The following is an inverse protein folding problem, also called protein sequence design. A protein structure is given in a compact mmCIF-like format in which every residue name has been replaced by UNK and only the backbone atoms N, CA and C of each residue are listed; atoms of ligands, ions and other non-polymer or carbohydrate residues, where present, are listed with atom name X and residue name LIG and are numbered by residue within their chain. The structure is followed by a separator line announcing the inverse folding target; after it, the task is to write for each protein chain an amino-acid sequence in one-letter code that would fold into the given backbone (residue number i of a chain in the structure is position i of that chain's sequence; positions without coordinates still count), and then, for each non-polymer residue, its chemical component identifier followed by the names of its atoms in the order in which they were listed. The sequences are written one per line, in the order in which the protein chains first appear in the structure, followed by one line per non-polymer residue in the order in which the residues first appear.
data_IF_217474576755
#
_entry.id   IF_217474576755
#
_cell.length_a   1.000
_cell.length_b   1.000
_cell.length_c   1.000
_cell.angle_alpha   90.00
_cell.angle_beta   90.00
_cell.angle_gamma   90.00
#
_symmetry.space_group_name_H-M   'P 1'
#
loop_
_entity.id
_entity.type
_entity.pdbx_description
1 polymer ?
#
# COMPACT_ATOMS: atom_id res chain seq x y z
N UNK A 1 35.62 11.00 4.46
CA UNK A 1 34.70 11.41 5.51
C UNK A 1 33.41 11.03 4.13
N UNK A 2 32.12 10.55 4.87
CA UNK A 2 30.90 10.68 4.30
C UNK A 2 29.84 11.71 5.02
N UNK A 3 28.77 12.02 4.44
CA UNK A 3 27.95 12.55 5.14
C UNK A 3 26.40 12.19 4.00
N UNK A 4 25.13 11.85 4.91
CA UNK A 4 24.18 12.15 4.38
C UNK A 4 23.38 13.25 4.11
N UNK A 5 23.45 13.97 2.76
CA UNK A 5 22.51 14.95 2.09
C UNK A 5 20.94 14.57 2.11
N UNK A 6 20.44 14.85 2.99
CA UNK A 6 18.63 14.84 3.04
C UNK A 6 18.14 15.57 2.12
N UNK A 7 18.63 16.20 1.11
CA UNK A 7 17.96 16.81 -0.10
C UNK A 7 17.95 16.09 -0.90
N UNK A 8 18.90 15.36 -1.11
CA UNK A 8 19.22 14.36 -2.33
C UNK A 8 19.04 12.79 -2.03
N UNK A 9 18.90 12.60 -0.91
CA UNK A 9 19.03 11.10 -0.13
C UNK A 9 19.64 10.29 -0.51
N UNK A 10 21.33 10.50 -0.53
CA UNK A 10 22.23 9.68 -0.72
C UNK A 10 23.34 10.21 0.32
N UNK A 11 24.17 9.32 0.42
CA UNK A 11 25.72 9.85 1.21
C UNK A 11 26.62 10.46 -0.08
N UNK A 12 27.28 11.74 0.47
CA UNK A 12 28.25 12.14 0.10
C UNK A 12 29.61 12.01 0.56
N UNK A 13 30.90 12.25 -0.24
CA UNK A 13 31.66 12.08 0.53
C UNK A 13 32.10 13.57 0.32
N UNK A 14 32.45 14.06 1.49
CA UNK A 14 33.59 15.34 1.71
C UNK A 14 34.95 15.26 2.71
N UNK A 15 35.80 16.30 2.42
CA UNK A 15 36.90 16.82 3.53
C UNK A 15 36.58 17.28 4.46
N UNK A 16 36.68 16.85 5.81
CA UNK A 16 36.27 17.63 6.52
C UNK A 16 38.05 18.16 7.45
N UNK A 17 37.80 19.22 7.53
CA UNK A 17 39.19 20.38 7.60
C UNK A 17 39.31 20.14 9.48
N UNK A 18 38.93 20.03 10.17
CA UNK A 18 38.91 20.52 12.02
C UNK A 18 38.02 20.42 12.60
N UNK A 19 38.42 20.06 14.04
CA UNK A 19 37.70 19.67 15.11
C UNK A 19 36.05 20.27 15.49
N UNK A 20 34.67 19.54 15.88
CA UNK A 20 33.79 19.01 16.09
C UNK A 20 32.79 18.51 15.45
N UNK A 21 32.76 17.70 14.85
CA UNK A 21 31.73 16.84 14.01
C UNK A 21 30.44 16.77 14.36
N UNK A 22 28.92 16.78 13.83
CA UNK A 22 27.98 16.11 14.21
C UNK A 22 27.90 15.24 13.66
N UNK A 23 26.38 13.56 14.25
CA UNK A 23 26.46 12.52 13.79
C UNK A 23 25.86 12.56 13.04
N UNK A 24 26.03 13.15 11.88
CA UNK A 24 25.85 12.68 10.26
C UNK A 24 27.50 12.63 9.69
N UNK A 25 28.28 11.96 10.03
CA UNK A 25 29.50 12.24 10.01
C UNK A 25 30.45 10.69 9.93
N UNK A 26 30.49 10.08 8.41
CA UNK A 26 30.35 8.37 8.69
C UNK A 26 31.87 8.34 8.10
N UNK A 27 32.49 7.47 7.98
CA UNK A 27 33.97 6.73 7.93
C UNK A 27 33.99 6.34 6.45
N UNK A 28 33.22 5.62 6.34
CA UNK A 28 32.86 4.88 5.18
C UNK A 28 31.52 5.48 4.52
N UNK A 29 31.09 5.28 3.38
CA UNK A 29 30.01 5.25 2.36
C UNK A 29 29.09 4.21 3.16
N UNK A 30 29.17 3.35 2.91
CA UNK A 30 28.31 1.88 3.69
C UNK A 30 27.84 1.60 5.13
N UNK A 31 29.01 2.67 5.79
CA UNK A 31 28.34 2.71 7.16
C UNK A 31 27.09 4.08 7.17
N UNK A 32 27.46 5.14 6.09
CA UNK A 32 26.74 6.46 6.43
C UNK A 32 24.80 5.82 5.77
N UNK A 33 25.42 4.76 4.62
CA UNK A 33 24.06 4.49 3.83
C UNK A 33 23.13 3.41 4.88
N UNK A 34 24.30 2.26 5.62
CA UNK A 34 23.13 1.18 6.12
C UNK A 34 22.69 2.47 7.44
N UNK A 35 23.21 3.62 8.32
CA UNK A 35 22.35 4.29 9.02
C UNK A 35 21.80 4.99 8.53
N UNK A 36 21.64 5.70 7.58
CA UNK A 36 21.16 6.47 6.63
C UNK A 36 19.87 6.35 5.56
N UNK A 37 20.17 5.07 4.93
CA UNK A 37 19.25 4.86 3.57
C UNK A 37 18.59 3.78 4.17
N UNK A 38 18.95 2.72 4.98
CA UNK A 38 18.52 1.00 5.46
C UNK A 38 17.66 1.22 6.36
N UNK A 39 17.53 2.43 7.61
CA UNK A 39 16.48 2.84 7.72
C UNK A 39 15.29 3.48 7.18
N UNK A 40 15.18 3.35 5.92
CA UNK A 40 14.23 3.71 5.46
C UNK A 40 13.71 3.14 4.38
N UNK A 41 14.63 1.84 3.77
CA UNK A 41 14.22 0.88 2.28
C UNK A 41 14.23 -0.60 3.18
N UNK A 42 13.69 -1.46 3.79
CA UNK A 42 13.23 -2.36 2.83
C UNK A 42 12.51 -2.86 1.54
N UNK A 43 13.60 -2.35 0.46
CA UNK A 43 13.95 -3.12 -0.46
C UNK A 43 14.46 -2.68 -1.64
N UNK A 44 15.31 -3.31 -1.60
CA UNK A 44 16.39 -3.58 -2.86
C UNK A 44 17.43 -4.93 -2.47
N UNK A 45 17.35 -6.01 -3.57
CA UNK A 45 17.23 -6.80 -4.87
C UNK A 45 17.53 -8.26 -4.68
N UNK A 46 16.23 -8.87 -5.69
CA UNK A 46 17.00 -9.42 -6.65
C UNK A 46 15.52 -9.96 -7.81
N UNK A 47 15.39 -9.98 -9.01
CA UNK A 47 14.15 -10.61 -9.69
C UNK A 47 14.33 -9.69 -10.91
N UNK A 48 15.29 -9.76 -12.06
CA UNK A 48 14.95 -9.51 -12.76
C UNK A 48 13.66 -10.33 -13.66
N UNK A 49 12.46 -9.51 -14.09
CA UNK A 49 11.40 -9.81 -15.17
C UNK A 49 11.13 -8.35 -14.77
N UNK A 50 10.56 -7.53 -15.91
CA UNK A 50 10.13 -6.39 -16.60
C UNK A 50 9.33 -5.19 -15.62
N UNK A 51 9.97 -4.23 -14.76
CA UNK A 51 9.02 -2.72 -14.35
C UNK A 51 8.23 -2.11 -15.40
N UNK A 52 7.51 -3.28 -15.85
CA UNK A 52 6.28 -2.84 -16.67
C UNK A 52 5.18 -1.48 -16.58
N UNK A 53 4.97 -0.69 -17.28
CA UNK A 53 3.93 0.46 -16.41
C UNK A 53 2.23 0.24 -16.22
N UNK A 54 2.55 -1.49 -15.70
CA UNK A 54 1.63 -1.66 -14.54
C UNK A 54 1.72 -1.36 -13.04
N UNK A 55 1.22 -0.44 -12.41
CA UNK A 55 1.16 -0.22 -11.10
C UNK A 55 -0.74 -0.35 -11.02
N UNK A 56 -0.66 -1.72 -11.13
CA UNK A 56 -2.47 -2.11 -10.35
C UNK A 56 -2.57 -1.64 -9.13
N UNK A 57 -4.24 -1.40 -8.62
CA UNK A 57 -4.45 -1.09 -7.54
C UNK A 57 -4.84 -2.29 -6.93
N UNK A 58 -4.15 -2.34 -6.38
CA UNK A 58 -4.63 -4.09 -5.53
C UNK A 58 -5.56 -4.13 -4.37
N UNK A 59 -6.58 -5.15 -4.65
CA UNK A 59 -7.63 -5.60 -3.72
C UNK A 59 -7.63 -6.34 -2.83
N UNK A 60 -7.48 -6.80 -2.04
CA UNK A 60 -7.34 -8.03 -0.96
C UNK A 60 -8.36 -7.91 0.13
N UNK A 61 -8.38 -9.24 0.97
CA UNK A 61 -9.24 -9.75 1.78
C UNK A 61 -8.94 -9.60 3.07
N UNK A 62 -9.71 -9.84 4.24
CA UNK A 62 -9.46 -10.38 5.51
C UNK A 62 -10.20 -10.68 6.35
N UNK A 63 -10.49 -11.81 6.54
CA UNK A 63 -9.67 -13.02 6.01
C UNK A 63 -9.38 -13.51 4.66
N UNK A 64 -8.82 -14.70 4.43
CA UNK A 64 -8.70 -14.88 3.18
C UNK A 64 -10.02 -15.73 3.16
N UNK A 65 -10.61 -16.34 1.54
CA UNK A 65 -11.75 -17.46 1.96
C UNK A 65 -11.63 -19.03 2.38
N UNK A 66 -12.45 -19.51 2.33
CA UNK A 66 -13.92 -19.33 2.01
C UNK A 66 -14.51 -18.21 3.22
N UNK A 67 -15.55 -17.84 3.23
CA UNK A 67 -16.09 -17.00 4.22
C UNK A 67 -17.59 -18.20 4.19
N UNK A 68 -17.90 -18.42 5.83
CA UNK A 68 -19.55 -18.40 5.77
C UNK A 68 -20.31 -17.59 6.04
N UNK A 69 -21.36 -17.43 6.17
CA UNK A 69 -23.03 -16.53 6.38
C UNK A 69 -22.70 -16.56 7.81
N UNK A 70 -22.81 -15.34 8.14
CA UNK A 70 -22.31 -14.74 9.42
C UNK A 70 -21.19 -14.27 9.56
N UNK A 71 -20.41 -14.26 8.94
CA UNK A 71 -18.60 -13.98 8.93
C UNK A 71 -18.29 -12.26 8.37
N UNK A 72 -17.28 -11.65 9.16
CA UNK A 72 -17.08 -10.36 8.86
C UNK A 72 -16.25 -10.40 8.12
N UNK A 73 -16.45 -10.01 6.71
CA UNK A 73 -15.20 -9.38 5.69
C UNK A 73 -14.74 -8.11 5.53
N UNK A 74 -13.21 -7.83 5.50
CA UNK A 74 -12.87 -7.02 5.49
C UNK A 74 -12.44 -6.69 3.98
N UNK A 75 -12.21 -6.16 2.81
CA UNK A 75 -11.99 -5.46 1.74
C UNK A 75 -10.75 -4.29 1.97
N UNK A 76 -10.01 -4.06 1.60
CA UNK A 76 -8.37 -3.29 1.86
C UNK A 76 -8.19 -3.14 0.07
N UNK A 77 -8.00 -1.81 -0.25
CA UNK A 77 -7.70 -1.07 -1.83
C UNK A 77 -6.48 -0.09 -1.32
N UNK A 78 -5.35 -0.88 -1.67
CA UNK A 78 -4.11 0.13 -1.80
C UNK A 78 -3.80 1.06 -2.39
N UNK A 79 -5.11 2.41 -2.24
CA UNK A 79 -4.41 3.57 -2.61
C UNK A 79 -3.26 3.92 -2.99
N UNK A 80 -2.39 3.76 -1.80
CA UNK A 80 -1.05 4.62 -2.17
C UNK A 80 -1.22 6.24 -1.09
N UNK A 81 -2.20 6.54 -1.01
CA UNK A 81 -2.77 7.57 -0.59
C UNK A 81 -3.41 8.33 -1.62
N UNK A 82 -4.27 7.87 -2.87
CA UNK A 82 -4.50 8.36 -3.45
C UNK A 82 -6.00 8.45 -3.46
N UNK A 83 -6.73 9.83 -3.58
CA UNK A 83 -8.37 9.92 -3.45
C UNK A 83 -8.98 10.36 -4.76
N UNK A 84 -10.34 10.23 -4.31
CA UNK A 84 -11.50 9.67 -4.33
C UNK A 84 -11.38 8.06 -4.19
N UNK A 85 -11.92 7.48 -3.26
CA UNK A 85 -11.86 5.68 -3.42
C UNK A 85 -13.56 5.62 -3.61
N UNK A 86 -13.97 4.84 -5.01
CA UNK A 86 -14.79 4.32 -4.97
C UNK A 86 -15.37 3.23 -5.18
N UNK A 87 -15.98 2.40 -4.21
CA UNK A 87 -15.92 0.38 -4.80
C UNK A 87 -17.64 0.54 -5.34
N UNK A 88 -17.35 -1.01 -6.09
CA UNK A 88 -18.47 -1.18 -7.07
C UNK A 88 -17.99 -2.98 -6.07
N UNK A 89 -19.76 -2.91 -6.91
CA UNK A 89 -19.93 -4.84 -6.63
C UNK A 89 -21.03 -4.87 -7.83
N UNK A 90 -20.33 -6.14 -8.69
CA UNK A 90 -20.75 -6.66 -10.09
C UNK A 90 -21.25 -5.30 -11.18
N UNK A 91 -20.00 -4.64 -11.06
CA UNK A 91 -20.14 -3.40 -11.88
C UNK A 91 -20.69 -2.15 -11.37
N UNK A 92 -21.37 -2.29 -10.31
CA UNK A 92 -22.50 -1.16 -10.07
C UNK A 92 -21.71 -0.64 -8.69
N UNK A 93 -22.03 0.71 -7.99
CA UNK A 93 -21.82 0.90 -6.81
C UNK A 93 -22.62 0.40 -5.63
N UNK A 94 -21.20 0.57 -4.77
CA UNK A 94 -21.29 -0.08 -3.69
C UNK A 94 -22.95 0.26 -2.95
N UNK A 95 -23.44 0.04 -2.34
CA UNK A 95 -24.49 0.25 -1.41
C UNK A 95 -24.01 0.35 0.01
N UNK A 96 -23.87 1.06 0.62
CA UNK A 96 -23.67 1.05 1.58
C UNK A 96 -25.05 0.92 2.99
N UNK A 97 -24.78 0.44 3.57
CA UNK A 97 -25.44 0.06 4.80
C UNK A 97 -25.26 -0.32 6.27
N UNK A 98 -26.40 -0.26 7.32
CA UNK A 98 -25.75 -0.84 8.61
C UNK A 98 -24.36 -2.25 8.53
N UNK A 99 -24.73 -2.71 7.63
CA UNK A 99 -23.92 -4.05 7.67
C UNK A 99 -22.48 -3.88 6.78
N UNK A 100 -22.60 -2.98 5.54
CA UNK A 100 -21.82 -2.59 4.71
C UNK A 100 -21.53 -1.21 5.48
N UNK A 101 -19.95 -0.69 5.98
CA UNK A 101 -19.38 0.46 6.33
C UNK A 101 -18.40 0.47 5.75
N UNK A 102 -17.74 1.96 5.52
CA UNK A 102 -16.50 2.47 4.51
C UNK A 102 -15.60 3.12 5.95
N UNK A 103 -14.21 2.85 5.93
CA UNK A 103 -13.50 3.13 6.91
C UNK A 103 -12.19 3.76 6.14
N UNK A 104 -11.08 4.05 6.83
CA UNK A 104 -9.77 4.41 6.58
C UNK A 104 -9.66 5.23 5.55
N UNK A 105 -10.55 6.26 5.19
CA UNK A 105 -10.61 7.26 4.55
C UNK A 105 -11.05 6.55 3.38
N UNK A 106 -11.61 6.24 3.05
CA UNK A 106 -12.29 5.23 1.70
C UNK A 106 -11.72 4.01 1.25
N UNK A 107 -10.50 3.70 1.99
CA UNK A 107 -10.03 2.23 1.69
C UNK A 107 -10.18 1.25 2.23
N UNK A 108 -11.03 0.92 2.91
CA UNK A 108 -11.59 -0.18 3.85
C UNK A 108 -12.70 -0.11 3.71
N UNK A 109 -13.77 -1.17 3.28
CA UNK A 109 -15.04 -1.51 3.34
C UNK A 109 -15.20 -3.09 4.53
N UNK A 110 -16.00 -3.27 4.93
CA UNK A 110 -16.19 -3.91 6.54
C UNK A 110 -17.59 -3.98 5.97
N UNK A 111 -18.46 -5.78 5.60
CA UNK A 111 -19.34 -6.45 5.36
C UNK A 111 -19.68 -7.11 6.79
N UNK A 112 -20.57 -6.99 7.85
CA UNK A 112 -20.59 -7.90 8.65
C UNK A 112 -21.87 -8.63 8.40
N UNK A 113 -22.18 -9.49 9.01
CA UNK A 113 -22.95 -10.64 9.41
C UNK A 113 -23.49 -10.79 7.53
N UNK A 114 -22.38 -11.28 7.02
CA UNK A 114 -22.14 -11.30 5.62
C UNK A 114 -23.12 -12.99 5.05
N UNK A 115 -23.99 -13.00 3.82
CA UNK A 115 -25.13 -13.64 3.10
C UNK A 115 -24.42 -14.26 1.74
N UNK A 116 -25.11 -15.09 1.52
CA UNK A 116 -25.02 -15.41 -0.09
C UNK A 116 -24.95 -14.52 -1.19
N UNK A 117 -25.79 -13.44 -0.25
CA UNK A 117 -26.04 -12.19 -1.76
C UNK A 117 -24.81 -11.08 -1.45
N UNK A 118 -24.30 -11.20 -0.60
CA UNK A 118 -22.98 -10.62 -0.79
C UNK A 118 -21.86 -11.09 -1.46
N UNK A 119 -21.96 -12.24 -2.21
CA UNK A 119 -21.07 -12.78 -3.02
C UNK A 119 -20.93 -12.18 -4.04
N UNK A 120 -19.87 -11.43 -5.03
CA UNK A 120 -20.08 -11.03 -6.33
C UNK A 120 -18.68 -10.59 -6.34
N UNK A 121 -18.34 -9.90 -7.34
CA UNK A 121 -17.01 -9.39 -8.08
C UNK A 121 -17.02 -8.16 -7.71
N UNK A 122 -15.81 -7.68 -6.60
CA UNK A 122 -15.60 -6.36 -6.21
C UNK A 122 -14.52 -6.38 -6.07
N UNK A 123 -14.37 -4.38 -6.87
CA UNK A 123 -13.54 -3.77 -7.45
C UNK A 123 -13.41 -1.97 -7.00
N UNK A 124 -11.98 -1.88 -6.05
CA UNK A 124 -12.11 -0.07 -6.21
C UNK A 124 -11.60 0.58 -7.28
N UNK A 125 -11.90 1.87 -7.26
CA UNK A 125 -11.53 2.91 -8.54
C UNK A 125 -10.80 3.88 -7.44
N UNK A 126 -9.14 4.46 -8.12
CA UNK A 126 -8.70 5.21 -7.25
C UNK A 126 -8.63 6.59 -7.91
N UNK A 127 -8.57 7.70 -7.64
CA UNK A 127 -8.30 8.86 -8.16
C UNK A 127 -9.35 9.62 -9.11
N UNK A 128 -8.87 10.63 -9.76
CA UNK A 128 -9.62 11.18 -10.27
C UNK A 128 -10.01 10.40 -11.66
N UNK A 129 -9.36 9.98 -12.20
CA UNK A 129 -8.91 9.49 -13.64
C UNK A 129 -10.04 8.02 -13.25
N UNK A 130 -10.28 7.75 -11.94
CA UNK A 130 -10.93 5.91 -11.71
C UNK A 130 -9.84 4.83 -11.85
N UNK A 131 -8.66 4.88 -11.66
CA UNK A 131 -8.15 3.72 -12.04
C UNK A 131 -9.08 2.66 -11.16
N UNK A 132 -8.62 1.22 -11.83
CA UNK A 132 -9.70 0.06 -11.30
C UNK A 132 -8.52 -0.72 -10.99
N UNK A 133 -8.73 -1.30 -9.61
CA UNK A 133 -8.34 -2.72 -9.06
C UNK A 133 -8.38 -3.45 -9.65
N UNK A 134 -7.43 -4.76 -9.71
CA UNK A 134 -8.07 -6.12 -10.26
C UNK A 134 -9.39 -6.75 -9.86
N UNK A 135 -10.26 -7.18 -9.79
CA UNK A 135 -11.05 -8.18 -9.40
C UNK A 135 -10.84 -8.75 -8.40
N UNK A 136 -11.59 -8.59 -7.00
CA UNK A 136 -11.60 -10.01 -6.06
C UNK A 136 -12.89 -10.51 -5.76
N UNK A 137 -13.25 -11.85 -6.56
CA UNK A 137 -14.03 -12.89 -6.49
C UNK A 137 -14.67 -12.79 -4.83
N UNK A 138 -15.76 -12.33 -4.12
CA UNK A 138 -16.07 -12.86 -2.72
C UNK A 138 -17.15 -14.07 -2.62
N UNK A 139 -16.65 -14.88 -2.33
CA UNK A 139 -17.63 -16.06 -2.40
C UNK A 139 -17.92 -16.43 -0.82
N UNK A 140 -19.09 -16.60 -0.69
CA UNK A 140 -19.94 -17.07 0.64
C UNK A 140 -20.67 -18.23 0.59
N UNK A 141 -20.27 -19.21 1.75
CA UNK A 141 -20.75 -20.63 1.57
C UNK A 141 -21.47 -20.75 2.49
#
# INVERSE_FOLDING_TARGET
MWYFDISEGTCKQFTYSGCRGNDNRFETKESCERRCIDGSNNAVMLGDEAADANVGIKLYANPHQPYLVGDKVELNCDTRGVLPVVWMKDGALLHHSKRIQVHNQFSKVTISNVTQSDSGEYRCAVGPDGLLSDAYVVKVI
#
